data_IF_887686855450
#
_entry.id   IF_887686855450
#
_cell.length_a   1.000
_cell.length_b   1.000
_cell.length_c   1.000
_cell.angle_alpha   90.00
_cell.angle_beta   90.00
_cell.angle_gamma   90.00
#
_symmetry.space_group_name_H-M   'P 1'
#
loop_
_entity.id
_entity.type
_entity.pdbx_description
1 polymer ?
#
# COMPACT_ATOMS: atom_id res chain seq x y z
N UNK A 1 22.10 -10.60 9.16
CA UNK A 1 22.01 -9.45 9.80
C UNK A 1 20.17 -9.01 9.31
N UNK A 2 19.95 -8.45 9.84
CA UNK A 2 18.22 -7.51 9.56
C UNK A 2 18.35 -6.34 9.81
N UNK A 3 17.48 -5.49 8.72
CA UNK A 3 17.52 -3.95 9.47
C UNK A 3 16.20 -3.32 8.84
N UNK A 4 15.62 -2.60 10.11
CA UNK A 4 14.37 -1.74 9.63
C UNK A 4 14.19 -0.65 9.60
N UNK A 5 14.21 0.35 8.97
CA UNK A 5 14.00 1.96 9.10
C UNK A 5 12.77 2.77 8.20
N UNK A 6 12.41 3.35 9.33
CA UNK A 6 11.31 4.50 8.40
C UNK A 6 11.38 6.09 8.80
N UNK A 7 11.48 6.90 8.17
CA UNK A 7 11.39 8.69 7.96
C UNK A 7 10.20 9.04 8.03
N UNK A 8 9.32 8.49 8.82
CA UNK A 8 8.24 8.95 9.62
C UNK A 8 7.63 8.22 11.04
N UNK A 9 8.14 8.57 11.94
CA UNK A 9 8.33 7.98 13.27
C UNK A 9 6.45 7.83 13.89
N UNK A 10 5.35 8.66 13.56
CA UNK A 10 4.32 8.62 13.88
C UNK A 10 3.04 8.03 12.82
N UNK A 11 3.43 7.76 11.26
CA UNK A 11 2.63 6.75 10.52
C UNK A 11 3.87 5.84 10.28
N UNK A 12 4.53 5.32 11.24
CA UNK A 12 5.58 4.06 10.41
C UNK A 12 4.28 2.57 10.24
N UNK A 13 5.15 2.13 9.60
CA UNK A 13 4.22 0.81 9.18
C UNK A 13 3.33 0.33 10.49
N UNK A 14 4.19 -0.31 11.54
CA UNK A 14 4.29 -0.85 12.79
C UNK A 14 3.14 -0.26 13.89
N UNK A 15 3.39 1.55 13.59
CA UNK A 15 3.40 2.43 14.53
C UNK A 15 1.98 3.46 14.79
N UNK A 16 1.41 3.10 13.32
CA UNK A 16 0.35 4.15 13.05
C UNK A 16 -1.00 3.15 13.95
N UNK A 17 -1.87 3.66 14.39
CA UNK A 17 -2.68 3.54 15.38
C UNK A 17 -2.56 2.57 16.31
N UNK A 18 -1.10 2.46 16.82
CA UNK A 18 -0.61 0.89 17.28
C UNK A 18 0.67 1.22 17.99
N UNK A 19 1.07 0.40 19.29
CA UNK A 19 2.12 0.50 19.97
C UNK A 19 3.53 0.01 19.20
N UNK A 20 3.67 -0.18 18.42
CA UNK A 20 4.19 -1.01 17.84
C UNK A 20 4.99 -2.58 18.66
N UNK A 21 6.13 -2.39 18.35
CA UNK A 21 7.62 -3.61 18.91
C UNK A 21 7.85 -3.49 20.20
N UNK A 22 7.54 -4.54 21.30
CA UNK A 22 7.99 -4.37 22.47
C UNK A 22 9.37 -4.25 22.75
N UNK A 23 10.13 -5.04 21.83
CA UNK A 23 11.26 -5.45 21.71
C UNK A 23 11.34 -5.10 20.10
N UNK A 24 12.96 -4.18 20.13
CA UNK A 24 13.57 -4.25 18.69
C UNK A 24 13.11 -5.62 17.51
N UNK A 25 12.78 -5.41 16.72
CA UNK A 25 12.08 -6.62 15.47
C UNK A 25 13.34 -6.96 14.75
N UNK A 26 14.22 -6.25 14.36
CA UNK A 26 15.60 -6.38 13.98
C UNK A 26 16.99 -6.43 14.02
N UNK A 27 18.05 -6.84 13.85
CA UNK A 27 19.35 -6.29 14.41
C UNK A 27 19.40 -5.08 14.64
N UNK A 28 19.38 -4.44 13.16
CA UNK A 28 19.21 -2.98 12.91
C UNK A 28 18.10 -2.35 13.12
N UNK A 29 17.69 -1.72 14.31
CA UNK A 29 16.31 -0.80 14.54
C UNK A 29 16.42 0.51 14.36
N UNK A 30 16.76 1.27 13.26
CA UNK A 30 16.59 2.53 12.98
C UNK A 30 15.55 3.51 13.96
N UNK A 31 14.64 3.04 14.13
CA UNK A 31 13.48 4.22 15.15
C UNK A 31 13.56 5.05 16.18
N UNK A 32 14.51 4.24 17.41
CA UNK A 32 14.73 5.45 18.66
C UNK A 32 15.82 6.18 17.76
N UNK A 33 16.68 6.05 17.32
CA UNK A 33 17.71 6.88 16.44
C UNK A 33 16.97 8.37 16.19
N UNK A 34 15.97 7.72 15.08
CA UNK A 34 15.41 8.45 14.25
C UNK A 34 14.81 9.80 14.90
N UNK A 35 14.01 8.72 16.03
CA UNK A 35 13.33 9.34 17.14
C UNK A 35 13.80 10.68 17.91
N UNK A 36 14.62 10.52 18.22
CA UNK A 36 15.95 11.49 18.52
C UNK A 36 16.39 12.65 17.93
N UNK A 37 16.75 12.33 16.57
CA UNK A 37 16.67 13.67 15.45
C UNK A 37 15.52 14.28 15.64
N UNK A 38 14.25 13.81 15.12
CA UNK A 38 13.36 14.22 15.14
C UNK A 38 12.78 15.14 16.33
N UNK A 39 13.38 14.66 17.33
CA UNK A 39 13.08 15.76 18.70
C UNK A 39 14.21 16.57 19.06
N UNK A 40 15.33 16.31 18.57
CA UNK A 40 16.39 17.55 18.65
C UNK A 40 16.80 18.79 17.86
N UNK A 41 16.59 18.23 16.40
CA UNK A 41 16.65 18.91 14.96
C UNK A 41 15.46 19.78 15.01
N UNK A 42 15.65 20.62 14.01
CA UNK A 42 14.87 21.54 13.34
C UNK A 42 14.15 21.06 12.65
N UNK A 43 12.55 20.55 12.27
CA UNK A 43 11.87 19.71 11.53
C UNK A 43 11.04 20.91 10.66
N UNK A 44 11.39 20.95 9.29
CA UNK A 44 10.31 21.67 8.41
C UNK A 44 9.68 20.59 7.78
N UNK A 45 7.70 20.55 7.96
CA UNK A 45 6.67 19.66 6.96
C UNK A 45 6.26 20.44 6.50
N UNK A 46 6.15 19.80 4.90
CA UNK A 46 5.36 19.84 3.91
C UNK A 46 4.15 19.39 4.19
N UNK A 47 2.80 19.73 3.90
CA UNK A 47 1.66 18.93 4.35
C UNK A 47 1.68 18.54 5.93
N UNK A 48 1.81 17.19 5.87
CA UNK A 48 2.39 16.64 7.26
C UNK A 48 3.60 16.09 7.57
N UNK A 49 3.61 15.37 6.51
CA UNK A 49 4.84 14.85 6.27
C UNK A 49 6.16 15.75 6.53
N UNK A 50 7.23 15.40 7.54
CA UNK A 50 8.73 16.13 7.95
C UNK A 50 9.66 15.99 7.09
N UNK A 51 9.02 16.96 5.58
CA UNK A 51 10.13 16.69 4.41
C UNK A 51 11.37 17.27 4.58
N UNK A 52 11.91 18.57 5.37
CA UNK A 52 13.37 18.18 5.59
C UNK A 52 13.60 18.48 7.34
N UNK A 53 14.82 17.98 7.96
CA UNK A 53 15.12 17.69 9.17
C UNK A 53 16.55 18.23 8.67
N UNK A 54 16.55 19.60 9.42
CA UNK A 54 18.00 20.58 9.90
C UNK A 54 18.33 20.27 7.72
N UNK A 55 19.46 20.17 7.31
CA UNK A 55 20.10 20.66 6.00
C UNK A 55 19.26 18.99 5.07
N UNK A 56 18.58 18.34 5.45
CA UNK A 56 18.40 17.05 5.04
C UNK A 56 16.88 16.61 4.16
N UNK A 57 16.91 16.25 3.52
CA UNK A 57 15.27 15.36 3.60
C UNK A 57 15.43 14.24 4.40
N UNK A 58 13.93 14.05 4.89
CA UNK A 58 13.46 13.07 6.21
C UNK A 58 14.17 11.83 5.42
N UNK A 59 13.96 11.28 4.11
CA UNK A 59 13.79 10.73 3.56
C UNK A 59 15.36 9.59 3.85
N UNK A 60 16.49 10.46 3.41
CA UNK A 60 17.96 10.82 3.29
C UNK A 60 18.33 10.34 4.30
N UNK A 61 17.87 10.27 5.66
CA UNK A 61 18.13 9.47 6.95
C UNK A 61 17.94 7.85 6.82
N UNK A 62 16.62 7.69 6.49
CA UNK A 62 16.35 6.30 6.20
C UNK A 62 17.25 5.63 4.96
N UNK A 63 17.87 5.93 3.88
CA UNK A 63 18.79 5.68 2.99
C UNK A 63 19.87 5.56 3.18
N UNK A 64 20.39 6.84 3.82
CA UNK A 64 21.32 7.02 4.21
C UNK A 64 21.91 5.71 5.52
N UNK A 65 21.43 5.19 5.95
CA UNK A 65 21.08 3.93 6.96
C UNK A 65 20.83 2.69 6.04
N UNK A 66 20.33 2.67 5.07
CA UNK A 66 20.46 1.39 4.10
C UNK A 66 21.73 1.29 3.45
N UNK A 67 22.25 1.99 3.37
CA UNK A 67 23.80 1.93 2.12
C UNK A 67 24.63 2.04 3.46
N UNK A 68 24.65 2.46 4.36
CA UNK A 68 25.44 1.97 5.66
C UNK A 68 25.31 0.43 6.35
N UNK A 69 24.31 0.27 6.36
CA UNK A 69 23.77 -1.62 6.31
C UNK A 69 24.26 -2.11 5.48
N UNK A 70 24.16 -1.83 3.72
CA UNK A 70 24.35 -2.49 3.10
C UNK A 70 25.48 -2.95 2.44
N UNK A 71 26.52 -1.53 2.50
CA UNK A 71 28.18 -1.75 2.75
C UNK A 71 28.79 -2.26 4.04
N UNK A 72 28.24 -2.52 5.25
CA UNK A 72 28.85 -3.15 6.24
C UNK A 72 28.73 -4.19 5.94
N UNK A 73 27.51 -4.86 5.61
CA UNK A 73 27.07 -6.55 5.60
C UNK A 73 27.66 -7.28 4.31
N UNK A 74 27.97 -6.22 3.35
CA UNK A 74 28.35 -6.75 1.91
C UNK A 74 29.10 -8.40 2.03
N UNK A 75 28.88 -9.34 1.49
CA UNK A 75 29.30 -10.58 1.39
C UNK A 75 28.59 -11.56 2.95
N UNK A 76 27.99 -10.83 3.69
CA UNK A 76 27.07 -11.61 4.62
C UNK A 76 25.67 -11.63 4.44
N UNK A 77 25.23 -12.75 4.40
CA UNK A 77 23.75 -12.87 4.34
C UNK A 77 22.91 -11.49 4.93
N UNK A 78 21.62 -10.94 4.57
CA UNK A 78 21.26 -10.02 5.25
C UNK A 78 19.58 -10.13 4.36
N UNK A 79 18.37 -9.15 5.23
CA UNK A 79 17.55 -8.56 4.80
C UNK A 79 17.05 -7.49 5.41
N UNK A 80 16.62 -6.39 4.69
CA UNK A 80 16.54 -5.42 5.24
C UNK A 80 15.04 -4.45 4.17
N UNK A 81 14.68 -3.93 5.26
CA UNK A 81 13.33 -2.67 4.91
C UNK A 81 13.86 -1.50 4.97
N UNK A 82 13.64 -0.74 3.63
CA UNK A 82 13.99 0.67 4.38
C UNK A 82 12.62 1.41 3.67
N UNK A 83 11.90 2.57 3.95
CA UNK A 83 10.88 2.68 3.51
C UNK A 83 10.87 4.51 4.03
N UNK A 84 9.96 5.06 3.00
CA UNK A 84 10.33 6.68 2.73
C UNK A 84 9.06 7.48 2.64
N UNK A 85 8.00 8.11 3.57
CA UNK A 85 6.80 8.61 3.60
C UNK A 85 6.68 10.13 3.19
N UNK A 86 8.08 10.87 3.39
CA UNK A 86 8.17 12.05 4.01
C UNK A 86 8.03 12.83 2.29
N UNK A 87 8.14 12.17 1.88
CA UNK A 87 8.34 13.10 0.25
C UNK A 87 6.82 12.26 -0.80
N UNK A 88 6.38 11.18 -0.51
CA UNK A 88 5.69 10.56 -1.12
C UNK A 88 4.30 10.09 -1.19
N UNK A 89 4.19 10.77 0.37
CA UNK A 89 2.38 10.10 1.03
C UNK A 89 1.90 11.36 0.47
N UNK A 90 1.68 12.54 0.66
CA UNK A 90 1.07 13.69 0.36
C UNK A 90 0.65 14.87 -0.59
N UNK A 91 1.91 14.21 -1.52
CA UNK A 91 1.30 15.25 -2.12
C UNK A 91 2.59 14.57 -3.63
N UNK A 92 2.17 14.34 -4.55
CA UNK A 92 2.53 13.56 -5.76
C UNK A 92 4.05 14.43 -6.04
N UNK A 93 3.77 15.75 -6.39
CA UNK A 93 5.17 16.82 -6.78
C UNK A 93 6.10 16.90 -5.99
N UNK A 94 5.99 16.28 -4.52
CA UNK A 94 7.18 16.29 -3.81
C UNK A 94 7.67 15.16 -3.99
N UNK A 95 7.56 13.61 -4.76
CA UNK A 95 8.45 12.83 -5.50
C UNK A 95 9.41 13.27 -6.21
N UNK A 96 9.07 14.11 -7.10
CA UNK A 96 10.01 14.61 -8.15
C UNK A 96 11.18 15.08 -7.56
N UNK A 97 10.64 15.91 -6.42
CA UNK A 97 12.11 16.28 -5.58
C UNK A 97 13.36 15.76 -5.44
N UNK A 98 13.03 14.74 -5.46
CA UNK A 98 13.60 13.14 -4.46
C UNK A 98 13.96 12.17 -5.62
N UNK A 99 13.68 12.56 -6.95
CA UNK A 99 13.75 11.92 -8.35
C UNK A 99 15.22 11.67 -8.25
N UNK A 100 16.16 12.57 -8.47
CA UNK A 100 17.92 12.79 -8.47
C UNK A 100 18.54 12.19 -7.35
N UNK A 101 17.68 12.67 -6.57
CA UNK A 101 18.35 11.74 -5.04
C UNK A 101 18.27 9.88 -5.13
N UNK A 102 17.03 9.79 -5.32
CA UNK A 102 16.79 8.10 -5.67
C UNK A 102 17.46 7.74 -5.96
N UNK A 103 18.01 8.02 -7.84
CA UNK A 103 18.72 7.90 -8.33
C UNK A 103 19.85 7.15 -8.26
N UNK A 104 20.35 8.62 -7.23
CA UNK A 104 22.20 8.33 -6.94
C UNK A 104 22.21 7.44 -5.83
N UNK A 105 21.21 7.06 -5.12
CA UNK A 105 21.59 6.17 -4.15
C UNK A 105 20.84 4.93 -4.61
N UNK A 106 20.35 4.77 -6.10
CA UNK A 106 20.31 3.39 -6.62
C UNK A 106 21.66 3.29 -7.75
N UNK A 107 22.42 4.28 -8.39
CA UNK A 107 23.75 4.06 -8.65
C UNK A 107 24.91 4.26 -7.72
N UNK A 108 24.69 4.29 -6.35
CA UNK A 108 25.53 4.09 -5.49
C UNK A 108 25.72 2.31 -4.64
N UNK A 109 24.54 1.81 -5.49
CA UNK A 109 23.83 0.18 -4.55
C UNK A 109 24.98 -0.05 -5.80
N UNK A 110 24.59 -0.12 -7.21
CA UNK A 110 25.38 -0.60 -8.36
C UNK A 110 27.37 -0.40 -8.33
N UNK A 111 27.12 1.03 -7.98
CA UNK A 111 28.80 1.21 -8.01
C UNK A 111 29.36 0.57 -6.37
N UNK A 112 29.08 -0.10 -5.68
CA UNK A 112 29.09 -0.48 -4.26
C UNK A 112 29.34 -2.16 -4.46
N UNK A 113 28.62 -2.69 -5.78
CA UNK A 113 28.74 -4.07 -6.26
C UNK A 113 27.74 -4.72 -5.46
N UNK A 114 26.45 -3.92 -4.81
CA UNK A 114 25.28 -4.57 -3.93
C UNK A 114 24.22 -5.18 -4.95
N UNK A 115 24.34 -4.77 -5.84
CA UNK A 115 23.11 -5.09 -6.84
C UNK A 115 24.12 -6.08 -7.82
N UNK A 116 24.88 -6.71 -7.55
CA UNK A 116 25.42 -7.84 -7.99
C UNK A 116 25.23 -9.17 -7.29
N UNK A 117 24.57 -9.27 -5.83
CA UNK A 117 24.20 -10.15 -4.70
C UNK A 117 23.44 -10.04 -4.32
N UNK A 118 22.66 -9.19 -4.45
CA UNK A 118 21.26 -8.89 -3.74
C UNK A 118 20.21 -8.99 -4.81
N UNK A 119 19.10 -9.32 -4.35
CA UNK A 119 17.59 -9.04 -5.01
C UNK A 119 17.02 -7.86 -4.34
N UNK A 120 16.86 -6.48 -5.02
CA UNK A 120 16.14 -5.63 -4.26
C UNK A 120 14.95 -5.27 -5.12
N UNK A 121 13.72 -5.07 -3.91
CA UNK A 121 12.20 -4.53 -4.52
C UNK A 121 12.45 -3.07 -3.71
N UNK A 122 11.62 -2.60 -4.75
CA UNK A 122 12.00 -1.10 -5.34
C UNK A 122 10.42 -0.84 -5.40
N UNK A 123 9.80 -0.84 -4.17
CA UNK A 123 8.08 -0.54 -3.89
C UNK A 123 7.34 0.41 -3.47
N UNK A 124 6.09 0.21 -3.62
CA UNK A 124 4.84 1.07 -2.81
C UNK A 124 4.02 0.22 -2.47
N UNK A 125 3.30 0.59 -1.44
CA UNK A 125 1.80 -0.09 -0.82
C UNK A 125 0.81 0.46 -1.85
N UNK A 126 0.69 1.87 -2.05
CA UNK A 126 -0.39 2.24 -2.91
C UNK A 126 -0.31 3.37 -3.66
N UNK A 127 -0.88 3.62 -4.51
CA UNK A 127 -0.90 4.87 -5.15
C UNK A 127 -1.37 6.25 -4.59
N UNK A 128 -1.37 7.30 -5.10
CA UNK A 128 -1.81 8.73 -3.98
C UNK A 128 -3.44 8.17 -3.51
N UNK A 129 -3.43 8.59 -2.55
CA UNK A 129 -4.67 8.55 -1.66
C UNK A 129 -5.47 9.76 -1.14
N UNK A 130 -4.86 10.57 -1.56
CA UNK A 130 -5.21 12.27 -0.99
C UNK A 130 -5.01 13.10 -2.08
N UNK A 131 -5.80 14.14 -2.00
CA UNK A 131 -6.14 15.11 -2.47
C UNK A 131 -6.80 14.79 -4.11
N UNK A 132 -7.32 16.20 -5.05
CA UNK A 132 -7.67 16.13 -6.24
C UNK A 132 -7.02 15.28 -7.07
N UNK A 133 -6.44 14.79 -6.79
CA UNK A 133 -5.60 14.02 -7.73
C UNK A 133 -6.31 12.50 -8.18
N UNK A 134 -6.68 12.28 -6.46
CA UNK A 134 -7.52 10.72 -6.16
C UNK A 134 -8.97 10.90 -6.50
N UNK A 135 -9.56 12.26 -6.48
CA UNK A 135 -10.86 12.22 -7.22
C UNK A 135 -11.02 12.25 -8.58
N UNK A 136 -9.88 12.01 -9.27
CA UNK A 136 -10.09 11.75 -10.65
C UNK A 136 -10.36 10.11 -11.01
N UNK A 137 -10.86 9.76 -12.19
CA UNK A 137 -11.00 8.19 -12.29
C UNK A 137 -9.39 7.54 -11.94
N UNK A 138 -8.78 8.27 -13.08
CA UNK A 138 -7.37 7.52 -12.99
C UNK A 138 -6.76 7.69 -11.54
N UNK A 139 -7.16 8.49 -10.97
CA UNK A 139 -6.57 8.42 -9.52
C UNK A 139 -7.05 7.65 -8.38
N UNK A 140 -8.15 6.96 -8.66
CA UNK A 140 -9.42 6.02 -8.16
C UNK A 140 -8.27 4.50 -8.46
N UNK A 141 -7.81 4.24 -9.97
CA UNK A 141 -7.06 3.45 -10.12
C UNK A 141 -6.10 3.10 -10.03
N UNK A 142 -5.15 4.57 -9.44
CA UNK A 142 -3.82 4.77 -9.44
C UNK A 142 -3.23 4.12 -8.20
N UNK A 143 -4.36 4.65 -7.07
CA UNK A 143 -4.50 4.16 -5.80
C UNK A 143 -4.06 2.73 -5.35
N UNK A 144 -4.87 1.73 -6.24
CA UNK A 144 -4.48 0.45 -6.26
C UNK A 144 -4.06 -0.23 -6.90
N UNK A 145 -3.09 0.56 -7.80
CA UNK A 145 -2.07 0.14 -8.79
C UNK A 145 -0.60 0.39 -8.21
N UNK A 146 -0.25 -0.51 -6.79
CA UNK A 146 0.97 0.50 -6.31
C UNK A 146 2.65 -0.15 -7.65
N UNK A 147 3.15 0.77 -7.04
CA UNK A 147 4.56 0.15 -8.09
C UNK A 147 4.96 -0.54 -7.67
N UNK A 148 5.82 -1.21 -8.33
CA UNK A 148 6.94 -2.87 -7.88
C UNK A 148 8.09 -2.98 -9.36
N UNK A 149 8.99 -2.49 -9.12
CA UNK A 149 10.53 -2.77 -9.39
C UNK A 149 11.02 -3.90 -8.68
N UNK A 150 11.97 -4.66 -9.48
CA UNK A 150 12.31 -6.13 -9.59
C UNK A 150 13.95 -6.11 -9.86
N UNK A 151 15.18 -5.61 -9.17
CA UNK A 151 16.34 -6.02 -9.64
C UNK A 151 16.78 -7.43 -9.16
N UNK A 152 17.15 -8.47 -9.95
CA UNK A 152 17.79 -9.61 -9.98
C UNK A 152 19.09 -9.68 -9.99
N UNK A 153 20.22 -9.98 -9.31
CA UNK A 153 21.91 -9.83 -9.53
C UNK A 153 21.92 -11.07 -10.13
N UNK A 154 22.81 -10.93 -11.03
CA UNK A 154 23.49 -11.54 -12.17
C UNK A 154 23.08 -13.08 -12.36
N UNK A 155 24.06 -13.36 -10.60
CA UNK A 155 24.38 -15.38 -10.17
C UNK A 155 22.91 -15.98 -10.28
N UNK A 156 21.74 -15.13 -9.77
CA UNK A 156 19.99 -15.70 -9.88
C UNK A 156 19.51 -15.72 -11.68
N UNK A 157 20.66 -14.99 -12.70
CA UNK A 157 19.74 -14.43 -13.70
C UNK A 157 19.61 -15.79 -14.77
N UNK A 158 19.06 -16.80 -14.28
CA UNK A 158 18.11 -17.88 -14.78
C UNK A 158 17.43 -17.92 -16.24
N UNK A 159 18.08 -18.33 -17.51
CA UNK A 159 17.26 -18.16 -18.50
C UNK A 159 15.91 -18.32 -18.50
N UNK A 160 14.97 -19.38 -17.67
CA UNK A 160 13.83 -19.41 -17.32
C UNK A 160 13.55 -18.43 -16.13
N UNK A 161 14.20 -17.67 -15.59
CA UNK A 161 13.53 -16.24 -14.27
C UNK A 161 13.46 -15.16 -15.07
N UNK A 162 14.47 -15.53 -16.17
CA UNK A 162 14.43 -14.15 -17.25
C UNK A 162 13.71 -14.36 -18.17
N UNK A 163 12.91 -15.32 -18.67
CA UNK A 163 12.01 -15.49 -19.51
C UNK A 163 10.64 -15.51 -18.65
N UNK A 164 10.43 -15.66 -17.55
CA UNK A 164 9.17 -15.94 -16.57
C UNK A 164 8.67 -14.73 -15.95
N UNK A 165 9.70 -13.37 -15.99
CA UNK A 165 9.44 -12.26 -15.22
C UNK A 165 9.06 -11.56 -16.78
N UNK A 166 10.05 -11.37 -17.46
CA UNK A 166 9.63 -11.05 -18.62
C UNK A 166 8.06 -11.05 -19.21
N UNK A 167 7.44 -12.44 -19.38
CA UNK A 167 6.18 -12.66 -19.51
C UNK A 167 5.11 -12.37 -18.47
N UNK A 168 5.72 -12.19 -17.42
CA UNK A 168 4.73 -11.67 -16.15
C UNK A 168 4.73 -10.17 -15.97
N UNK A 169 5.37 -9.22 -16.47
CA UNK A 169 5.37 -8.09 -16.43
C UNK A 169 3.88 -7.28 -16.92
N UNK A 170 3.34 -8.46 -17.58
CA UNK A 170 1.75 -8.00 -18.24
C UNK A 170 0.59 -8.55 -17.40
N UNK A 171 0.95 -9.51 -16.33
CA UNK A 171 0.02 -10.10 -15.74
C UNK A 171 -0.25 -9.52 -14.07
N UNK A 172 -1.31 -9.77 -13.60
CA UNK A 172 -1.80 -9.50 -12.42
C UNK A 172 -0.84 -9.88 -11.09
N UNK A 173 -0.54 -9.47 -10.66
CA UNK A 173 0.31 -9.33 -8.98
C UNK A 173 0.10 -8.64 -8.52
N UNK A 174 0.19 -9.48 -6.43
CA UNK A 174 0.19 -8.89 -5.87
C UNK A 174 1.01 -8.92 -4.39
N UNK A 175 0.65 -8.48 -3.58
CA UNK A 175 1.64 -8.73 -2.45
C UNK A 175 1.97 -10.03 -2.08
N UNK A 176 1.28 -10.79 -1.93
CA UNK A 176 1.19 -12.25 -1.66
C UNK A 176 2.48 -13.02 -2.92
N UNK A 177 1.92 -12.99 -3.93
CA UNK A 177 3.23 -13.22 -4.95
C UNK A 177 4.42 -12.58 -4.54
N UNK A 178 4.95 -11.63 -4.29
CA UNK A 178 6.05 -10.99 -3.95
C UNK A 178 6.48 -11.67 -2.57
N UNK A 179 5.78 -12.07 -1.32
CA UNK A 179 6.30 -12.91 -0.55
C UNK A 179 6.02 -14.26 -0.96
N UNK A 180 5.93 -14.49 -1.73
CA UNK A 180 6.51 -16.13 -2.51
C UNK A 180 7.37 -16.05 -3.10
N UNK A 181 8.00 -15.08 -3.70
CA UNK A 181 9.30 -14.83 -4.45
C UNK A 181 10.12 -14.53 -3.22
N UNK A 182 10.22 -13.72 -2.57
CA UNK A 182 11.28 -13.80 -1.36
C UNK A 182 10.98 -14.87 -0.52
N UNK A 183 10.07 -15.89 -0.48
CA UNK A 183 10.73 -17.56 -0.52
C UNK A 183 11.47 -18.41 -1.47
N UNK A 184 11.33 -18.01 -2.37
CA UNK A 184 11.88 -18.68 -3.61
C UNK A 184 13.48 -17.96 -3.28
N UNK A 185 13.72 -16.98 -3.09
CA UNK A 185 15.14 -16.04 -3.15
C UNK A 185 15.74 -16.60 -1.62
N UNK A 186 14.92 -16.91 -0.67
CA UNK A 186 15.91 -17.68 0.72
C UNK A 186 16.08 -19.06 0.52
N UNK A 187 14.88 -19.64 -0.52
CA UNK A 187 15.61 -21.22 -0.82
C UNK A 187 17.19 -20.80 -1.83
N UNK A 188 16.67 -20.30 -2.95
CA UNK A 188 18.07 -20.42 -3.92
C UNK A 188 19.39 -19.91 -2.85
N UNK A 189 19.40 -19.56 -1.85
CA UNK A 189 20.38 -18.96 -0.63
C UNK A 189 20.66 -20.21 -0.16
N UNK A 190 20.09 -21.74 -0.20
CA UNK A 190 20.56 -22.38 0.48
C UNK A 190 19.57 -22.38 1.56
N UNK A 191 18.85 -22.04 1.85
CA UNK A 191 18.40 -21.91 3.17
C UNK A 191 16.78 -22.44 3.32
N UNK A 192 16.51 -23.55 4.19
CA UNK A 192 15.57 -24.84 4.06
C UNK A 192 15.08 -24.23 5.30
N UNK A 193 13.57 -23.88 5.67
CA UNK A 193 13.12 -23.78 6.84
C UNK A 193 11.53 -24.69 6.62
N UNK A 194 11.77 -26.21 7.59
CA UNK A 194 10.52 -26.71 7.42
C UNK A 194 8.88 -26.18 7.74
N UNK A 195 8.31 -26.03 7.27
CA UNK A 195 6.77 -25.57 7.86
C UNK A 195 6.46 -24.14 7.44
N UNK A 196 7.53 -23.82 6.45
CA UNK A 196 6.68 -22.05 6.39
C UNK A 196 5.30 -22.90 5.49
N UNK A 197 4.16 -21.53 6.27
CA UNK A 197 2.94 -21.88 5.77
C UNK A 197 2.57 -20.71 5.16
N UNK A 198 1.80 -21.13 3.36
CA UNK A 198 1.98 -20.26 2.49
C UNK A 198 0.26 -20.02 2.32
N UNK A 199 -0.39 -20.26 3.62
CA UNK A 199 -1.75 -20.22 3.74
C UNK A 199 -2.62 -19.06 3.38
N UNK A 200 -2.03 -17.67 3.34
CA UNK A 200 -2.40 -16.44 3.32
C UNK A 200 -3.65 -16.49 1.82
N UNK A 201 -2.69 -16.68 1.04
CA UNK A 201 -3.02 -17.19 -0.67
C UNK A 201 -2.66 -18.71 -1.46
N UNK A 202 -3.64 -19.39 -1.58
CA UNK A 202 -2.87 -20.70 -2.17
C UNK A 202 -2.73 -20.68 -3.36
N UNK A 203 -3.64 -20.02 -4.29
CA UNK A 203 -3.31 -19.78 -5.61
C UNK A 203 -2.22 -18.65 -6.04
N UNK A 204 -1.57 -18.31 -5.08
CA UNK A 204 -0.51 -17.11 -5.41
C UNK A 204 0.95 -17.80 -5.49
N UNK A 205 2.00 -17.25 -6.37
CA UNK A 205 2.74 -17.82 -7.00
C UNK A 205 3.71 -16.57 -7.02
N UNK A 206 5.34 -17.53 -6.61
CA UNK A 206 6.72 -16.34 -6.99
C UNK A 206 6.44 -16.08 -8.46
N UNK A 207 7.14 -14.68 -8.63
CA UNK A 207 6.88 -13.79 -10.12
C UNK A 207 8.16 -14.87 -10.71
N UNK A 208 8.91 -15.46 -9.95
CA UNK A 208 9.91 -16.27 -10.53
C UNK A 208 9.48 -17.12 -11.62
N UNK A 209 8.20 -17.79 -11.57
CA UNK A 209 7.56 -18.57 -12.01
C UNK A 209 6.54 -18.56 -13.17
N UNK A 210 6.03 -19.24 -14.04
CA UNK A 210 4.79 -18.78 -14.78
C UNK A 210 3.33 -18.46 -14.60
N UNK A 211 3.31 -17.38 -14.62
CA UNK A 211 1.82 -17.10 -14.09
C UNK A 211 0.56 -17.50 -14.75
N UNK A 212 -0.04 -17.12 -14.69
CA UNK A 212 -1.66 -17.64 -16.04
C UNK A 212 -1.95 -16.13 -16.32
N UNK A 213 -2.49 -16.17 -17.80
CA UNK A 213 -2.70 -14.53 -18.02
C UNK A 213 -4.08 -14.34 -17.72
N UNK A 214 -4.47 -15.34 -17.29
CA UNK A 214 -6.61 -15.14 -17.05
C UNK A 214 -6.55 -15.14 -15.56
N UNK A 215 -5.71 -14.61 -14.65
CA UNK A 215 -6.00 -15.07 -13.05
C UNK A 215 -6.73 -13.54 -12.99
N UNK A 216 -7.55 -13.84 -12.01
CA UNK A 216 -8.37 -12.89 -12.07
C UNK A 216 -8.21 -12.31 -10.24
N UNK A 217 -8.59 -11.08 -9.81
CA UNK A 217 -8.08 -10.56 -8.80
C UNK A 217 -9.06 -11.78 -7.40
N UNK A 218 -9.84 -11.80 -7.77
CA UNK A 218 -10.72 -13.29 -6.22
C UNK A 218 -9.82 -13.89 -6.56
N UNK A 219 -9.31 -14.96 -7.93
CA UNK A 219 -8.27 -16.05 -7.32
C UNK A 219 -7.26 -15.75 -6.96
N UNK A 220 -6.64 -14.41 -6.71
CA UNK A 220 -5.33 -14.53 -6.00
C UNK A 220 -5.51 -13.54 -4.62
N UNK A 221 -6.40 -13.71 -4.51
CA UNK A 221 -7.20 -12.96 -2.56
C UNK A 221 -7.32 -11.05 -2.99
N UNK A 222 -7.17 -10.86 -4.03
CA UNK A 222 -7.16 -9.57 -4.03
C UNK A 222 -8.75 -9.12 -3.73
N UNK A 223 -9.58 -8.54 -2.63
CA UNK A 223 -10.57 -7.95 -2.08
C UNK A 223 -11.28 -7.25 -3.90
N UNK A 224 -12.85 -7.31 -3.56
CA UNK A 224 -13.16 -6.59 -5.12
C UNK A 224 -12.84 -4.75 -4.90
N UNK A 225 -12.68 -4.17 -3.68
CA UNK A 225 -12.80 -3.12 -3.14
C UNK A 225 -11.67 -2.47 -3.87
N UNK A 226 -10.21 -3.36 -3.97
CA UNK A 226 -8.75 -3.23 -4.42
C UNK A 226 -8.69 -3.69 -5.85
N UNK A 227 -9.58 -4.24 -6.35
CA UNK A 227 -9.62 -4.78 -7.65
C UNK A 227 -9.10 -3.82 -8.85
N UNK A 228 -8.09 -3.52 -9.51
CA UNK A 228 -7.89 -2.50 -10.53
C UNK A 228 -8.94 -3.23 -11.69
N UNK A 229 -8.88 -4.22 -11.88
CA UNK A 229 -9.22 -4.98 -13.47
C UNK A 229 -10.60 -4.98 -13.96
N UNK A 230 -10.80 -3.93 -13.22
CA UNK A 230 -12.60 -3.69 -13.12
C UNK A 230 -12.84 -2.35 -14.00
N UNK A 231 -13.88 -2.42 -14.88
CA UNK A 231 -14.23 -1.38 -15.64
C UNK A 231 -15.34 -0.67 -14.85
N UNK A 232 -15.58 1.03 -14.56
CA UNK A 232 -16.84 0.90 -13.93
C UNK A 232 -17.10 1.90 -14.90
N UNK A 233 -18.67 2.04 -15.37
CA UNK A 233 -19.27 3.17 -15.98
C UNK A 233 -20.59 4.22 -15.35
N UNK A 234 -20.57 5.11 -15.25
CA UNK A 234 -21.18 6.21 -15.10
C UNK A 234 -22.89 6.15 -14.61
N UNK A 235 -23.02 5.89 -13.24
CA UNK A 235 -24.33 5.77 -13.06
C UNK A 235 -25.25 6.84 -12.84
N UNK A 236 -26.41 7.03 -12.56
CA UNK A 236 -27.45 7.66 -12.38
C UNK A 236 -27.64 8.34 -10.50
N UNK A 237 -26.85 9.04 -10.13
CA UNK A 237 -26.93 9.80 -9.03
C UNK A 237 -28.15 9.93 -8.15
N UNK A 238 -29.41 10.38 -8.73
CA UNK A 238 -30.16 10.44 -8.04
C UNK A 238 -31.42 9.31 -8.37
N UNK A 239 -30.62 7.99 -8.65
CA UNK A 239 -31.48 6.91 -8.90
C UNK A 239 -32.12 6.66 -7.46
N UNK A 240 -32.75 5.43 -7.37
CA UNK A 240 -33.61 4.85 -6.29
C UNK A 240 -32.16 4.22 -5.56
N UNK A 241 -31.82 3.35 -5.99
CA UNK A 241 -30.24 2.70 -5.23
C UNK A 241 -29.29 3.28 -5.03
N UNK A 242 -28.92 4.72 -5.33
CA UNK A 242 -27.87 5.17 -5.28
C UNK A 242 -28.27 5.68 -3.79
N UNK A 243 -29.24 6.89 -3.87
CA UNK A 243 -30.12 7.69 -3.10
C UNK A 243 -29.77 6.53 -1.55
N UNK A 244 -30.96 4.96 -1.69
CA UNK A 244 -31.01 4.41 -0.84
C UNK A 244 -29.68 3.75 -0.07
N UNK A 245 -28.71 3.39 -1.19
CA UNK A 245 -27.67 2.73 -0.44
C UNK A 245 -26.83 3.66 0.28
N UNK A 246 -26.57 5.28 -0.29
CA UNK A 246 -25.94 6.21 0.58
C UNK A 246 -26.41 6.61 1.87
N UNK A 247 -27.76 6.29 1.69
CA UNK A 247 -29.07 6.57 3.21
C UNK A 247 -28.52 6.01 4.36
N UNK A 248 -28.24 4.30 3.92
CA UNK A 248 -28.27 2.45 4.57
C UNK A 248 -26.72 3.26 4.70
N UNK A 249 -25.49 3.83 4.74
CA UNK A 249 -24.43 3.63 4.81
C UNK A 249 -24.42 4.61 6.27
N UNK A 250 -24.62 6.04 5.77
CA UNK A 250 -25.14 6.66 6.56
C UNK A 250 -25.58 5.91 8.14
N UNK A 251 -26.50 5.64 7.87
CA UNK A 251 -27.39 5.14 8.80
C UNK A 251 -26.46 3.78 9.15
N UNK A 252 -25.79 2.50 8.45
CA UNK A 252 -24.27 2.25 9.49
C UNK A 252 -23.71 2.68 10.33
N UNK A 253 -23.06 3.95 9.72
CA UNK A 253 -22.13 4.58 10.29
C UNK A 253 -22.66 5.22 11.66
N UNK A 254 -23.72 5.83 12.05
CA UNK A 254 -24.43 6.10 13.12
C UNK A 254 -24.89 4.97 14.02
N UNK A 255 -25.17 3.64 13.77
CA UNK A 255 -25.39 2.35 14.13
C UNK A 255 -23.93 2.28 15.06
N UNK A 256 -22.62 1.75 13.97
CA UNK A 256 -21.19 1.33 14.53
C UNK A 256 -20.95 2.09 15.66
N UNK A 257 -21.25 4.05 15.67
CA UNK A 257 -20.69 4.72 16.35
C UNK A 257 -21.73 4.57 17.81
N UNK A 258 -22.70 3.78 17.83
CA UNK A 258 -23.75 3.59 19.05
C UNK A 258 -23.07 2.10 19.67
N UNK A 259 -22.09 1.78 18.93
CA UNK A 259 -21.69 0.14 19.03
C UNK A 259 -20.21 0.61 20.06
N UNK A 260 -19.40 1.43 20.13
CA UNK A 260 -18.68 2.05 21.20
C UNK A 260 -19.32 2.21 22.80
N UNK A 261 -19.19 1.29 23.72
CA UNK A 261 -19.87 0.87 25.02
C UNK A 261 -18.59 1.83 25.82
N UNK A 262 -18.75 3.38 26.01
CA UNK A 262 -18.58 4.19 27.17
C UNK A 262 -19.16 5.23 26.34
N UNK A 263 -19.80 6.41 27.70
CA UNK A 263 -20.65 7.46 27.01
C UNK A 263 -19.25 8.60 27.08
N UNK A 264 -18.01 8.39 26.35
CA UNK A 264 -17.05 9.82 26.76
C UNK A 264 -16.51 9.78 25.09
N UNK A 265 -16.50 8.71 24.19
CA UNK A 265 -16.55 9.15 22.90
C UNK A 265 -17.65 9.24 22.20
N UNK A 266 -18.56 8.70 21.77
CA UNK A 266 -19.98 8.33 21.67
C UNK A 266 -20.10 9.19 22.07
N UNK A 267 -20.62 10.20 22.98
CA UNK A 267 -21.34 11.41 23.63
C UNK A 267 -20.52 12.47 22.74
N UNK A 268 -19.60 12.74 22.59
CA UNK A 268 -18.74 13.36 21.43
C UNK A 268 -19.00 14.13 19.85
N UNK A 269 -19.73 12.78 19.37
CA UNK A 269 -19.71 12.39 18.36
C UNK A 269 -21.47 12.78 17.37
N UNK A 270 -21.57 13.68 17.02
CA UNK A 270 -22.46 13.87 16.69
C UNK A 270 -23.36 12.95 15.46
N UNK A 271 -24.67 12.97 15.42
CA UNK A 271 -24.81 11.81 14.41
C UNK A 271 -25.00 12.35 12.93
N UNK A 272 -24.40 12.00 11.97
CA UNK A 272 -24.37 12.05 10.81
C UNK A 272 -25.85 12.28 9.80
N UNK A 273 -25.59 12.96 8.66
CA UNK A 273 -26.85 12.87 7.82
C UNK A 273 -26.02 12.61 6.42
N UNK A 274 -27.13 12.39 5.20
CA UNK A 274 -26.53 11.95 4.06
C UNK A 274 -26.35 13.62 3.42
N UNK A 275 -25.34 14.12 2.98
CA UNK A 275 -25.03 15.71 2.55
C UNK A 275 -25.22 14.99 0.86
N UNK A 276 -24.12 15.38 -0.09
CA UNK A 276 -24.78 15.50 -1.43
C UNK A 276 -24.27 14.48 -2.07
N UNK A 277 -24.78 13.59 -2.83
CA UNK A 277 -24.08 12.46 -3.45
C UNK A 277 -23.27 13.41 -4.93
N UNK A 278 -21.90 12.40 -4.63
CA UNK A 278 -20.75 13.50 -5.43
C UNK A 278 -20.69 12.48 -7.10
N UNK A 279 -21.08 10.76 -6.72
CA UNK A 279 -20.88 9.81 -7.80
C UNK A 279 -21.22 8.68 -7.56
N UNK A 280 -21.79 8.17 -8.86
CA UNK A 280 -21.91 6.65 -8.53
C UNK A 280 -21.74 5.55 -10.02
N UNK A 281 -21.07 4.68 -9.78
CA UNK A 281 -20.54 4.32 -10.69
C UNK A 281 -21.19 2.44 -10.68
N UNK A 282 -21.23 1.51 -11.90
CA UNK A 282 -21.29 0.42 -11.87
C UNK A 282 -20.27 -0.55 -12.81
N UNK A 283 -20.30 -1.19 -12.13
CA UNK A 283 -18.92 -2.13 -12.99
C UNK A 283 -19.59 -3.07 -14.21
N UNK A 284 -18.70 -3.06 -15.04
CA UNK A 284 -19.22 -3.97 -16.06
C UNK A 284 -18.79 -5.61 -15.54
N UNK A 285 -19.12 -6.27 -16.57
CA UNK A 285 -19.59 -8.15 -16.10
C UNK A 285 -18.26 -8.94 -16.15
N UNK A 286 -16.80 -8.09 -16.33
CA UNK A 286 -15.90 -8.86 -16.98
C UNK A 286 -15.03 -9.32 -16.36
N UNK A 287 -15.09 -9.23 -15.18
CA UNK A 287 -14.34 -10.84 -14.46
C UNK A 287 -14.77 -11.83 -13.86
N UNK A 288 -15.97 -12.11 -14.88
CA UNK A 288 -16.61 -13.83 -14.72
C UNK A 288 -17.19 -13.92 -13.26
N UNK A 289 -17.16 -12.50 -12.64
CA UNK A 289 -18.25 -12.58 -11.42
C UNK A 289 -19.65 -12.31 -11.85
N UNK A 290 -20.74 -12.98 -11.57
CA UNK A 290 -22.22 -12.33 -11.85
C UNK A 290 -22.03 -11.05 -10.97
N UNK A 291 -21.68 -10.96 -9.99
CA UNK A 291 -21.96 -9.80 -9.23
C UNK A 291 -21.42 -8.37 -9.98
N UNK A 292 -22.28 -7.29 -10.14
CA UNK A 292 -22.04 -6.18 -10.32
C UNK A 292 -21.53 -5.49 -9.04
N UNK A 293 -20.63 -5.02 -9.45
CA UNK A 293 -20.28 -3.31 -7.58
C UNK A 293 -20.79 -2.44 -8.38
N UNK A 294 -21.27 -1.61 -7.48
CA UNK A 294 -21.40 0.13 -7.12
C UNK A 294 -20.57 0.26 -6.31
N UNK A 295 -20.41 1.46 -7.03
CA UNK A 295 -19.52 3.02 -6.24
C UNK A 295 -20.45 3.70 -6.07
N UNK A 296 -20.67 4.17 -4.70
CA UNK A 296 -20.79 5.86 -4.43
C UNK A 296 -20.41 6.36 -3.38
N UNK A 297 -19.87 7.66 -4.71
CA UNK A 297 -19.54 8.92 -3.34
C UNK A 297 -20.62 10.17 -2.52
N UNK A 298 -20.39 10.34 -1.40
CA UNK A 298 -21.16 11.18 -1.24
C UNK A 298 -20.47 11.72 -0.15
N UNK A 299 -20.82 12.98 0.48
CA UNK A 299 -20.86 13.99 1.64
C UNK A 299 -21.83 13.53 3.12
N UNK A 300 -20.96 14.17 4.02
CA UNK A 300 -21.98 13.99 5.31
C UNK A 300 -21.87 14.91 6.22
N UNK A 301 -23.18 15.56 6.55
CA UNK A 301 -23.34 16.69 7.63
C UNK A 301 -23.36 16.10 9.18
N UNK A 302 -22.92 17.07 9.88
CA UNK A 302 -22.07 18.22 9.60
C UNK A 302 -20.85 18.59 9.53
N UNK A 303 -19.99 17.39 9.04
CA UNK A 303 -18.52 17.60 8.91
C UNK A 303 -17.76 17.22 7.57
N UNK A 304 -18.95 17.76 6.67
CA UNK A 304 -18.61 17.43 5.10
C UNK A 304 -17.59 16.34 4.89
N UNK A 305 -17.70 15.19 5.56
CA UNK A 305 -16.73 14.15 5.35
C UNK A 305 -16.87 13.88 4.05
N UNK A 306 -16.34 13.40 3.30
CA UNK A 306 -16.48 12.39 1.75
C UNK A 306 -16.11 11.12 2.14
N UNK A 307 -16.94 10.12 1.55
CA UNK A 307 -16.81 8.97 1.95
C UNK A 307 -17.31 8.39 0.50
N UNK A 308 -17.01 7.54 0.04
CA UNK A 308 -16.67 6.20 -0.74
C UNK A 308 -17.02 4.88 -0.54
N UNK A 309 -17.87 4.35 -1.05
CA UNK A 309 -18.64 2.71 -0.26
C UNK A 309 -18.29 2.10 -1.73
N UNK A 310 -18.27 0.74 -1.48
CA UNK A 310 -18.22 -0.37 -3.11
C UNK A 310 -19.64 -1.15 -2.11
N UNK A 311 -20.35 -1.56 -3.01
CA UNK A 311 -21.28 -2.42 -2.80
C UNK A 311 -21.04 -3.56 -3.90
N UNK A 312 -20.78 -5.39 -3.26
CA UNK A 312 -20.81 -6.06 -4.20
C UNK A 312 -22.65 -6.79 -3.95
N UNK A 313 -23.22 -6.51 -4.82
CA UNK A 313 -24.30 -7.81 -5.34
C UNK A 313 -24.19 -8.65 -5.35
N UNK A 314 -24.18 -10.04 -4.01
CA UNK A 314 -24.15 -11.30 -4.24
C UNK A 314 -25.45 -11.80 -3.99
N UNK A 315 -25.99 -12.63 -5.32
CA UNK A 315 -27.00 -13.51 -5.15
C UNK A 315 -27.54 -14.15 -4.24
N UNK A 316 -26.37 -14.22 -3.42
CA UNK A 316 -26.42 -15.01 -2.24
C UNK A 316 -26.56 -13.95 -0.68
N UNK A 317 -27.94 -12.90 -0.96
CA UNK A 317 -28.07 -11.74 0.82
C UNK A 317 -26.50 -11.48 1.32
N UNK A 318 -26.04 -11.49 1.21
CA UNK A 318 -24.75 -10.95 1.95
C UNK A 318 -23.81 -9.70 1.19
N UNK A 319 -24.19 -8.56 1.77
CA UNK A 319 -24.04 -7.76 0.98
C UNK A 319 -22.15 -7.38 1.42
N UNK A 320 -21.48 -7.84 0.68
CA UNK A 320 -19.86 -6.57 0.97
C UNK A 320 -19.76 -5.79 1.16
N UNK A 321 -19.78 -4.62 2.59
CA UNK A 321 -19.63 -3.35 1.96
C UNK A 321 -18.08 -3.17 2.48
N UNK A 322 -17.69 -2.06 2.00
CA UNK A 322 -16.22 -1.74 2.27
C UNK A 322 -16.59 -0.11 1.67
N UNK A 323 -16.00 0.96 3.01
CA UNK A 323 -16.45 2.11 2.88
C UNK A 323 -15.14 2.52 3.40
N UNK A 324 -14.82 3.92 2.62
CA UNK A 324 -13.54 4.34 2.62
C UNK A 324 -14.06 5.73 2.98
N UNK A 325 -13.04 6.73 3.64
CA UNK A 325 -12.90 7.89 3.35
C UNK A 325 -12.05 8.87 2.58
N UNK A 326 -12.90 9.84 2.50
CA UNK A 326 -12.14 10.23 0.98
C UNK A 326 -11.39 11.55 1.96
N UNK A 327 -10.14 11.81 1.19
CA UNK A 327 -9.26 13.17 2.47
C UNK A 327 -9.13 13.71 0.95
N UNK A 328 -9.72 15.40 1.15
CA UNK A 328 -9.41 16.08 0.36
C UNK A 328 -7.72 16.70 0.27
#
# INVERSE_FOLDING_TARGET
>A
MTAYAEDVTWMSTFNYVSKGFKDPPTDHYFRPYFQSVMSKLDVHSIVYSPFCISYKHGAEYAYDYMMDFVKTYKGTPYFGLFWANSFSHDDPNLAFIMDERISKYMGQLEEEGIMEESVILFLADHGLRFGAARHTEVGGYEENLPMLNIWIPPKLRTPEILENIRANQKKLINPYDVYHTMFDVLRMSGYEKPGLNRAACLNCTSIFKPMPATRKCRDIGIPSQFCACKDYTSFPIDSNITITTAAAIVNYMNGFKNTFKSSSFSGLCKNLSLGKINGAHESTEDDGNPNKNFVVSFETEPNKGQFEVTLTYQRTLQLLLSIRELFL
#
